data_IF_142098371072
#
_entry.id   IF_142098371072
#
_cell.length_a   1.000
_cell.length_b   1.000
_cell.length_c   1.000
_cell.angle_alpha   90.00
_cell.angle_beta   90.00
_cell.angle_gamma   90.00
#
_symmetry.space_group_name_H-M   'P 1'
#
loop_
_entity.id
_entity.type
_entity.pdbx_description
1 polymer ?
#
# COMPACT_ATOMS: atom_id res chain seq x y z
N UNK A 1 21.70 -14.46 8.93
CA UNK A 1 21.12 -15.55 8.00
C UNK A 1 20.26 -14.67 7.05
N UNK A 2 20.85 -14.88 5.63
CA UNK A 2 20.07 -14.04 4.58
C UNK A 2 19.51 -15.39 4.65
N UNK A 3 17.60 -14.89 4.31
CA UNK A 3 16.78 -15.79 3.70
C UNK A 3 16.82 -16.10 2.51
N UNK A 4 16.80 -17.47 1.82
CA UNK A 4 16.76 -17.92 0.61
C UNK A 4 15.57 -17.17 -0.13
N UNK A 5 15.42 -16.32 -0.52
CA UNK A 5 13.82 -15.78 -1.68
C UNK A 5 13.88 -16.84 -3.08
N UNK A 6 12.86 -17.49 -3.01
CA UNK A 6 12.45 -18.46 -3.94
C UNK A 6 12.02 -17.48 -4.90
N UNK A 7 12.71 -17.61 -6.15
CA UNK A 7 12.13 -16.91 -7.49
C UNK A 7 11.19 -17.80 -8.32
N UNK A 8 10.20 -17.04 -7.86
CA UNK A 8 8.81 -17.63 -9.05
C UNK A 8 8.96 -17.61 -10.35
N UNK A 9 9.57 -16.30 -11.37
CA UNK A 9 10.22 -16.31 -12.30
C UNK A 9 11.79 -15.72 -12.54
N UNK A 10 12.36 -16.97 -13.28
CA UNK A 10 13.87 -16.69 -13.56
C UNK A 10 13.72 -15.26 -14.91
N UNK A 11 12.72 -15.27 -15.59
CA UNK A 11 12.90 -14.48 -16.79
C UNK A 11 13.78 -13.18 -17.23
N UNK A 12 13.93 -12.41 -16.20
CA UNK A 12 14.39 -11.26 -16.00
C UNK A 12 15.83 -11.42 -15.45
N UNK A 13 16.29 -12.50 -14.89
CA UNK A 13 17.96 -12.89 -14.70
C UNK A 13 18.59 -12.80 -15.03
N UNK A 14 19.83 -12.31 -15.05
CA UNK A 14 20.89 -11.34 -15.46
C UNK A 14 22.22 -12.30 -14.81
N UNK A 15 22.73 -12.29 -15.25
CA UNK A 15 24.11 -13.27 -15.31
C UNK A 15 25.04 -12.33 -14.55
N UNK A 16 25.65 -13.20 -13.54
CA UNK A 16 26.63 -12.12 -12.91
C UNK A 16 27.90 -12.94 -12.61
N UNK A 17 27.71 -14.43 -12.83
CA UNK A 17 29.31 -15.47 -12.65
C UNK A 17 28.71 -16.71 -13.05
N UNK A 18 27.99 -16.76 -14.44
CA UNK A 18 27.93 -17.78 -15.39
C UNK A 18 29.09 -18.84 -15.06
N UNK A 19 30.47 -18.94 -14.69
CA UNK A 19 31.51 -20.01 -14.42
C UNK A 19 30.53 -20.65 -12.85
N UNK A 20 29.82 -20.34 -12.21
CA UNK A 20 29.42 -20.60 -11.02
C UNK A 20 28.11 -20.39 -10.73
N UNK A 21 27.52 -20.60 -11.72
CA UNK A 21 25.99 -20.41 -12.38
C UNK A 21 24.74 -19.62 -11.06
N UNK A 22 25.74 -18.15 -11.02
CA UNK A 22 25.04 -16.74 -10.14
C UNK A 22 24.30 -16.43 -10.97
N UNK A 23 23.01 -15.60 -11.19
CA UNK A 23 22.50 -15.01 -11.48
C UNK A 23 21.95 -13.94 -10.42
N UNK A 24 21.52 -12.68 -10.98
CA UNK A 24 21.10 -11.56 -10.45
C UNK A 24 20.05 -11.13 -10.56
N UNK A 25 18.72 -11.35 -10.42
CA UNK A 25 16.92 -10.97 -10.33
C UNK A 25 17.08 -9.36 -10.15
N UNK A 26 16.43 -8.81 -10.72
CA UNK A 26 16.14 -7.04 -10.43
C UNK A 26 15.02 -7.19 -9.67
N UNK A 27 14.65 -6.80 -8.84
CA UNK A 27 13.34 -6.09 -8.28
C UNK A 27 12.86 -5.23 -8.48
N UNK A 28 12.09 -4.99 -8.88
CA UNK A 28 11.01 -3.53 -9.18
C UNK A 28 10.73 -2.52 -7.35
N UNK A 29 11.03 -1.63 -7.71
CA UNK A 29 9.85 -0.86 -6.27
C UNK A 29 9.07 -0.06 -7.32
N UNK A 30 8.17 0.03 -6.21
CA UNK A 30 6.92 0.88 -6.28
C UNK A 30 6.33 1.97 -5.38
N UNK A 31 6.26 3.03 -5.55
CA UNK A 31 5.46 3.91 -4.34
C UNK A 31 3.98 4.06 -4.45
N UNK A 32 3.84 3.45 -3.36
CA UNK A 32 1.99 4.04 -3.24
C UNK A 32 2.13 4.73 -2.04
N UNK A 33 1.04 5.55 -2.22
CA UNK A 33 0.61 7.42 -1.57
C UNK A 33 -0.57 6.38 -1.32
N UNK A 34 -1.46 6.61 -0.31
CA UNK A 34 -2.73 6.24 0.86
C UNK A 34 -3.11 7.21 1.64
N UNK A 35 -3.73 8.20 0.65
CA UNK A 35 -4.53 9.73 1.25
C UNK A 35 -5.31 9.00 2.09
N UNK A 36 -5.38 9.46 3.66
CA UNK A 36 -6.98 9.22 4.68
C UNK A 36 -7.54 10.39 4.64
N UNK A 37 -8.67 10.19 5.16
CA UNK A 37 -9.54 11.31 5.54
C UNK A 37 -9.58 12.56 6.50
N UNK A 38 -9.72 13.24 6.33
CA UNK A 38 -8.97 14.55 7.17
C UNK A 38 -10.12 14.08 8.23
N UNK A 39 -9.40 14.23 9.72
CA UNK A 39 -10.48 14.40 10.67
C UNK A 39 -11.83 15.03 10.56
N UNK A 40 -12.74 14.86 10.45
CA UNK A 40 -14.32 15.59 11.08
C UNK A 40 -14.12 16.77 11.38
N UNK A 41 -14.53 18.36 10.52
CA UNK A 41 -14.18 19.48 11.07
C UNK A 41 -15.17 19.54 12.51
N UNK A 42 -14.30 19.85 13.38
CA UNK A 42 -15.23 20.27 15.10
C UNK A 42 -16.40 20.98 14.74
N UNK A 43 -17.60 20.46 15.44
CA UNK A 43 -18.92 20.77 15.52
C UNK A 43 -18.65 22.36 15.71
N UNK A 44 -19.08 23.10 14.89
CA UNK A 44 -19.21 24.75 15.46
C UNK A 44 -19.74 24.89 17.62
N UNK A 45 -19.17 25.82 17.75
CA UNK A 45 -19.88 26.10 19.36
C UNK A 45 -21.18 26.43 19.38
N UNK A 46 -22.01 25.47 19.40
CA UNK A 46 -23.34 25.53 20.17
C UNK A 46 -23.38 26.33 21.58
N UNK A 47 -24.03 27.43 21.41
CA UNK A 47 -24.10 28.04 23.17
C UNK A 47 -25.06 27.43 24.03
N UNK A 48 -25.85 26.45 23.83
CA UNK A 48 -26.79 26.02 24.91
C UNK A 48 -27.10 24.31 24.53
N UNK A 49 -26.70 23.51 25.29
CA UNK A 49 -27.38 22.29 25.63
C UNK A 49 -26.05 21.42 26.21
N UNK A 50 -25.93 20.75 27.67
CA UNK A 50 -25.48 20.03 28.11
C UNK A 50 -25.36 18.82 27.72
N UNK A 51 -24.88 17.97 26.69
CA UNK A 51 -24.49 16.74 26.28
C UNK A 51 -23.30 17.08 25.23
N UNK A 52 -22.55 16.40 24.86
CA UNK A 52 -21.65 16.32 23.82
C UNK A 52 -22.14 14.75 23.13
N UNK A 53 -22.18 15.62 21.61
CA UNK A 53 -23.16 14.79 20.61
C UNK A 53 -21.75 13.35 21.12
N UNK A 54 -21.84 11.91 20.66
CA UNK A 54 -21.06 11.02 20.57
C UNK A 54 -20.73 11.39 19.13
N UNK A 55 -18.98 11.53 19.84
CA UNK A 55 -17.79 11.81 18.97
C UNK A 55 -17.95 10.35 18.18
N UNK A 56 -18.54 9.67 17.16
CA UNK A 56 -18.27 8.57 16.08
C UNK A 56 -16.86 8.37 16.56
N UNK A 57 -16.19 7.41 17.06
CA UNK A 57 -14.98 6.90 17.48
C UNK A 57 -14.47 6.45 15.73
N UNK A 58 -14.16 7.91 14.75
CA UNK A 58 -13.61 7.08 13.49
C UNK A 58 -12.08 6.54 14.01
N UNK A 59 -12.19 5.00 13.93
CA UNK A 59 -11.59 4.01 14.54
C UNK A 59 -9.85 4.86 13.27
N UNK A 60 -8.92 4.51 14.24
CA UNK A 60 -7.55 5.21 13.55
C UNK A 60 -7.26 4.01 12.25
N UNK A 61 -7.24 4.00 11.37
CA UNK A 61 -6.76 3.27 10.06
C UNK A 61 -5.00 2.54 10.52
N UNK A 62 -5.37 1.69 10.78
CA UNK A 62 -3.97 0.65 10.88
C UNK A 62 -3.14 1.19 9.97
N UNK A 63 -1.97 0.86 9.90
CA UNK A 63 -0.72 0.27 9.09
C UNK A 63 -1.25 -1.05 8.50
N UNK A 64 -1.47 -1.69 9.14
CA UNK A 64 -1.74 -3.13 8.79
C UNK A 64 -2.41 -3.26 7.82
N UNK A 65 -4.00 -2.87 8.12
CA UNK A 65 -5.05 -2.87 7.25
C UNK A 65 -4.93 -2.41 6.01
N UNK A 66 -3.96 -0.72 5.80
CA UNK A 66 -3.70 -0.19 4.64
C UNK A 66 -2.75 -1.43 3.63
N UNK A 67 -1.88 -1.80 4.59
CA UNK A 67 -0.90 -3.18 3.65
C UNK A 67 -2.17 -3.87 3.17
N UNK A 68 -2.78 -4.71 3.73
CA UNK A 68 -3.51 -6.10 3.53
C UNK A 68 -4.45 -5.46 2.44
N UNK A 69 -4.94 -4.49 2.23
CA UNK A 69 -6.10 -3.64 1.56
C UNK A 69 -4.76 -3.46 0.07
N UNK A 70 -3.94 -2.99 0.07
CA UNK A 70 -2.94 -2.47 -0.62
C UNK A 70 -2.40 -4.05 -1.53
N UNK A 71 -2.31 -5.37 -0.43
CA UNK A 71 -2.27 -6.26 -1.30
C UNK A 71 -3.02 -6.55 -2.02
N UNK A 72 -4.13 -6.83 -1.20
CA UNK A 72 -5.37 -7.56 -1.96
C UNK A 72 -5.74 -6.58 -3.61
N UNK A 73 -6.13 -5.49 -3.43
CA UNK A 73 -5.75 -5.15 -4.69
C UNK A 73 -5.03 -4.95 -5.62
N UNK A 74 -3.87 -4.77 -5.07
CA UNK A 74 -2.27 -5.39 -6.20
C UNK A 74 -2.47 -7.20 -6.57
N UNK A 75 -3.03 -7.60 -5.72
CA UNK A 75 -3.91 -9.16 -6.52
C UNK A 75 -5.07 -9.42 -7.56
N UNK A 76 -5.77 -8.27 -7.20
CA UNK A 76 -7.05 -8.31 -8.15
C UNK A 76 -6.36 -7.49 -9.18
N UNK A 77 -5.43 -6.96 -9.61
CA UNK A 77 -4.58 -6.55 -10.77
C UNK A 77 -3.71 -7.60 -11.11
N UNK A 78 -3.71 -8.54 -10.69
CA UNK A 78 -2.87 -9.36 -11.57
C UNK A 78 -1.25 -9.23 -11.08
N UNK A 79 -0.87 -8.58 -10.36
CA UNK A 79 0.54 -7.96 -9.57
C UNK A 79 0.53 -8.27 -8.51
N UNK A 80 0.73 -8.96 -7.50
CA UNK A 80 0.81 -9.26 -6.60
C UNK A 80 2.64 -8.83 -5.93
N UNK A 81 2.23 -7.98 -5.09
CA UNK A 81 3.52 -7.73 -4.32
C UNK A 81 4.30 -8.38 -3.25
N UNK A 82 5.73 -8.79 -3.65
CA UNK A 82 6.75 -9.73 -3.13
C UNK A 82 6.92 -9.34 -1.80
N UNK A 83 7.16 -7.51 -1.61
CA UNK A 83 7.26 -6.64 -0.50
C UNK A 83 6.15 -5.81 -0.27
N UNK A 84 6.12 -5.15 0.75
CA UNK A 84 5.00 -4.28 1.12
C UNK A 84 5.64 -3.61 2.48
N UNK A 85 6.01 -2.00 2.25
CA UNK A 85 7.17 -2.00 3.86
C UNK A 85 5.91 -0.38 3.66
N UNK A 86 6.31 0.03 5.03
CA UNK A 86 5.61 1.72 5.11
C UNK A 86 6.95 2.20 4.97
N UNK A 87 6.81 3.29 3.80
CA UNK A 87 8.15 4.27 3.87
C UNK A 87 8.05 5.57 4.86
N UNK A 88 6.71 6.21 4.59
CA UNK A 88 6.31 7.15 5.61
C UNK A 88 5.44 7.07 6.10
N UNK A 89 5.07 7.61 7.44
CA UNK A 89 3.82 7.82 8.18
C UNK A 89 3.11 9.04 8.00
N UNK A 90 2.12 9.51 7.73
CA UNK A 90 2.05 11.31 8.13
C UNK A 90 0.27 11.08 8.32
N UNK A 91 -0.13 12.25 8.85
CA UNK A 91 -1.46 12.42 9.54
C UNK A 91 -2.74 12.37 7.97
N UNK A 92 -2.25 12.90 6.91
CA UNK A 92 -3.49 13.29 5.98
C UNK A 92 -2.06 12.23 4.44
N UNK A 93 -1.39 11.43 4.21
CA UNK A 93 -0.73 11.24 3.69
C UNK A 93 0.10 10.00 3.86
N UNK A 94 -0.24 8.41 4.03
CA UNK A 94 0.65 7.95 4.35
C UNK A 94 1.75 6.82 2.83
N UNK A 95 2.84 6.95 3.17
CA UNK A 95 3.85 6.22 1.75
C UNK A 95 3.53 4.70 2.12
N UNK A 96 3.96 4.26 1.47
CA UNK A 96 4.49 2.20 1.53
C UNK A 96 5.17 2.48 -0.13
N UNK A 97 5.92 1.14 0.27
CA UNK A 97 7.29 1.15 -0.62
C UNK A 97 6.97 -0.36 -0.42
N UNK A 98 6.28 -1.02 -2.24
CA UNK A 98 5.54 -2.56 -2.62
C UNK A 98 6.75 -2.69 -3.19
N UNK A 99 7.63 -4.08 -3.54
CA UNK A 99 8.39 -4.69 -4.33
C UNK A 99 7.20 -5.68 -5.41
N UNK A 100 7.69 -5.93 -6.67
CA UNK A 100 7.44 -6.49 -7.05
C UNK A 100 8.29 -7.28 -8.15
N UNK A 101 7.89 -8.81 -8.41
CA UNK A 101 8.89 -9.64 -9.22
C UNK A 101 9.97 -9.49 -9.88
N UNK A 102 9.06 -8.64 -11.19
CA UNK A 102 9.17 -8.58 -12.37
C UNK A 102 8.43 -7.07 -12.95
N UNK A 103 9.49 -6.31 -13.51
CA UNK A 103 9.40 -5.00 -14.34
C UNK A 103 8.17 -5.18 -15.49
N UNK A 104 7.48 -6.05 -16.03
CA UNK A 104 6.19 -6.07 -16.41
C UNK A 104 5.14 -6.01 -15.77
N UNK A 105 5.34 -6.52 -14.17
CA UNK A 105 4.15 -6.48 -13.50
C UNK A 105 4.25 -4.87 -12.68
N UNK A 106 5.06 -3.76 -12.52
CA UNK A 106 4.82 -2.79 -12.63
C UNK A 106 3.93 -2.05 -13.14
N UNK A 107 3.31 -2.07 -14.21
CA UNK A 107 2.72 -1.50 -15.59
C UNK A 107 1.10 -1.91 -14.76
N UNK A 108 0.85 -2.86 -14.48
CA UNK A 108 -0.41 -3.50 -14.25
C UNK A 108 -0.41 -3.22 -12.88
N UNK A 109 0.59 -3.31 -12.16
CA UNK A 109 0.14 -2.54 -10.27
C UNK A 109 0.26 -1.40 -10.39
N UNK A 110 0.24 -0.22 -10.74
CA UNK A 110 0.22 1.24 -11.00
C UNK A 110 -0.75 1.10 -11.43
N UNK A 111 -1.60 0.77 -12.80
CA UNK A 111 -3.02 0.83 -13.15
C UNK A 111 -3.95 0.32 -12.42
N UNK A 112 -3.28 -0.88 -11.76
CA UNK A 112 -4.20 -1.46 -10.55
C UNK A 112 -4.69 -0.90 -9.43
N UNK A 113 -3.42 0.20 -8.99
CA UNK A 113 -3.67 1.12 -7.42
C UNK A 113 -4.21 2.10 -7.39
N UNK A 114 -3.31 2.95 -8.69
CA UNK A 114 -3.29 4.59 -8.83
C UNK A 114 -4.79 5.28 -9.43
N UNK A 115 -4.97 5.92 -8.56
CA UNK A 115 -6.30 6.38 -8.61
C UNK A 115 -7.76 5.95 -7.66
N UNK A 116 -7.08 4.50 -7.18
CA UNK A 116 -8.19 3.74 -6.97
C UNK A 116 -8.43 4.31 -5.37
N UNK A 117 -9.79 3.55 -5.14
CA UNK A 117 -10.42 3.60 -3.54
C UNK A 117 -10.53 1.98 -3.10
N UNK A 118 -10.03 2.38 -1.98
CA UNK A 118 -10.25 0.88 -0.85
C UNK A 118 -10.77 1.45 -0.14
N UNK A 119 -12.06 0.47 0.39
CA UNK A 119 -12.84 0.47 1.73
C UNK A 119 -12.24 -0.05 2.26
N UNK A 120 -11.91 -0.32 3.59
CA UNK A 120 -11.03 -0.80 4.81
C UNK A 120 -12.52 -1.23 5.73
N UNK A 121 -12.84 -2.62 5.78
CA UNK A 121 -13.89 -2.44 7.14
C UNK A 121 -13.91 -1.92 8.38
N UNK A 122 -14.94 -0.75 8.40
CA UNK A 122 -14.79 -0.44 9.49
C UNK A 122 -14.78 0.95 9.35
N UNK A 123 -14.15 1.22 7.79
CA UNK A 123 -14.07 3.15 7.94
C UNK A 123 -15.35 3.12 6.94
N UNK A 124 -16.00 4.89 6.99
CA UNK A 124 -17.30 5.14 6.64
C UNK A 124 -17.02 5.59 5.18
N UNK A 125 -15.56 5.96 5.48
CA UNK A 125 -15.02 6.89 3.93
C UNK A 125 -13.97 5.80 3.23
N UNK A 126 -13.88 5.45 1.82
CA UNK A 126 -12.98 4.80 1.49
C UNK A 126 -11.57 5.87 0.94
N UNK A 127 -10.66 5.12 1.56
CA UNK A 127 -9.42 5.40 1.05
C UNK A 127 -8.82 5.67 -0.61
N UNK A 128 -8.02 7.08 -0.57
CA UNK A 128 -8.08 7.10 -2.14
C UNK A 128 -6.40 6.74 -2.38
N UNK A 129 -6.27 5.94 -3.35
CA UNK A 129 -4.88 5.25 -3.51
C UNK A 129 -4.40 5.49 -4.67
N UNK A 130 -2.86 5.93 -4.55
CA UNK A 130 -2.30 6.68 -5.60
C UNK A 130 -1.07 5.78 -5.85
N UNK A 131 -0.13 5.90 -7.12
CA UNK A 131 0.56 4.77 -7.11
C UNK A 131 1.39 5.59 -8.41
N UNK A 132 2.71 5.47 -8.06
CA UNK A 132 3.80 6.58 -9.02
C UNK A 132 4.85 5.55 -8.74
#
# INVERSE_FOLDING_TARGET
>A
MSSATIVHDPSEAVPLCPALGLYLKPIARVTISVSLPPPPPAPPPSPSSTSPPPRAPSRAVSNWEVMEGLRAMAQGARAPLSSLRLARGGPEVVRFEGEVENRALVRPALAGLDGKTMMLSGLPHGLRVSAA
#
